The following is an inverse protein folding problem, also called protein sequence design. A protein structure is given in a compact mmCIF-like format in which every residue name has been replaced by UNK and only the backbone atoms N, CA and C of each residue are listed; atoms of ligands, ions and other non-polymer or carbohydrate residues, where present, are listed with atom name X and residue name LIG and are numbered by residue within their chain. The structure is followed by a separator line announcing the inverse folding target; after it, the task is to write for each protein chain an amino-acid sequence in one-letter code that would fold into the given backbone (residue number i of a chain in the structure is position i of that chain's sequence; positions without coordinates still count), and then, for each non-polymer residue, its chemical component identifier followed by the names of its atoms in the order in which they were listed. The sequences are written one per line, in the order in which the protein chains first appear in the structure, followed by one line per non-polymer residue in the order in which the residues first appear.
data_IF_779185862492
#
_entry.id   IF_779185862492
#
_cell.length_a   1.000
_cell.length_b   1.000
_cell.length_c   1.000
_cell.angle_alpha   90.00
_cell.angle_beta   90.00
_cell.angle_gamma   90.00
#
_symmetry.space_group_name_H-M   'P 1'
#
loop_
_entity.id
_entity.type
_entity.pdbx_description
1 polymer ?
#
# COMPACT_ATOMS: atom_id res chain seq x y z
N UNK A 1 -10.35 -11.10 -16.15
CA UNK A 1 -10.52 -10.49 -15.09
C UNK A 1 -9.75 -11.68 -13.48
N UNK A 2 -9.78 -12.91 -14.23
CA UNK A 2 -9.04 -13.81 -12.93
C UNK A 2 -7.56 -13.52 -12.85
N UNK A 3 -7.26 -13.58 -14.14
CA UNK A 3 -5.70 -13.62 -14.19
C UNK A 3 -4.83 -12.40 -13.52
N UNK A 4 -5.33 -11.30 -13.79
CA UNK A 4 -5.29 -9.79 -13.23
C UNK A 4 -5.87 -9.67 -11.12
N UNK A 5 -6.89 -10.38 -10.60
CA UNK A 5 -6.80 -10.87 -9.86
C UNK A 5 -5.49 -11.46 -9.12
N UNK A 6 -5.19 -12.69 -9.84
CA UNK A 6 -4.40 -13.79 -9.14
C UNK A 6 -2.55 -12.97 -8.80
N UNK A 7 -2.72 -12.15 -9.55
CA UNK A 7 -0.90 -11.02 -9.96
C UNK A 7 -1.55 -10.05 -8.90
N UNK A 8 -2.98 -9.85 -8.79
CA UNK A 8 -2.69 -9.16 -7.33
C UNK A 8 -2.79 -9.27 -6.21
N UNK A 9 -3.56 -10.65 -5.89
CA UNK A 9 -3.39 -11.66 -4.73
C UNK A 9 -1.98 -11.84 -4.70
N UNK A 10 -1.08 -11.81 -5.43
CA UNK A 10 0.28 -12.56 -5.25
C UNK A 10 1.35 -11.10 -4.35
N UNK A 11 0.46 -9.86 -4.99
CA UNK A 11 1.37 -8.56 -4.18
C UNK A 11 0.90 -8.52 -3.06
N UNK A 12 -0.33 -9.25 -2.30
CA UNK A 12 -0.69 -9.27 -1.17
C UNK A 12 -0.31 -10.30 -0.36
N UNK A 13 0.54 -11.60 -0.68
CA UNK A 13 1.05 -12.25 -0.50
C UNK A 13 2.58 -12.19 0.16
N UNK A 14 3.19 -11.50 -0.74
CA UNK A 14 4.45 -10.93 -0.82
C UNK A 14 4.18 -10.10 0.31
N UNK A 15 3.48 -8.44 0.44
CA UNK A 15 3.35 -7.86 1.78
C UNK A 15 4.07 -8.84 3.42
N UNK A 16 2.73 -9.70 3.16
CA UNK A 16 2.54 -10.02 4.27
C UNK A 16 3.70 -11.42 5.05
N UNK A 17 4.36 -11.19 3.66
CA UNK A 17 6.07 -12.15 4.41
C UNK A 17 7.25 -11.17 4.70
N UNK A 18 6.86 -9.76 4.42
CA UNK A 18 7.73 -8.55 4.25
C UNK A 18 8.14 -8.44 5.87
N UNK A 19 7.47 -8.52 7.14
CA UNK A 19 7.63 -8.58 8.30
C UNK A 19 8.76 -9.86 9.03
N UNK A 20 8.31 -10.59 8.36
CA UNK A 20 9.14 -11.85 8.69
C UNK A 20 10.66 -11.49 8.00
N UNK A 21 10.57 -11.53 6.46
CA UNK A 21 11.74 -11.09 5.83
C UNK A 21 12.82 -9.85 6.52
N UNK A 22 11.94 -8.96 7.28
CA UNK A 22 12.72 -7.91 7.35
C UNK A 22 13.39 -8.08 9.09
N UNK A 23 12.10 -9.13 10.08
CA UNK A 23 13.11 -9.67 11.05
C UNK A 23 14.06 -10.65 10.83
N UNK A 24 14.28 -11.40 9.77
CA UNK A 24 15.11 -11.67 9.05
C UNK A 24 16.45 -11.11 8.49
N UNK A 25 16.53 -9.99 7.99
CA UNK A 25 17.32 -9.18 7.53
C UNK A 25 18.49 -8.76 8.45
N UNK A 26 18.43 -9.10 10.07
CA UNK A 26 18.95 -8.97 11.15
C UNK A 26 19.84 -7.55 11.19
N UNK A 27 20.64 -7.06 11.08
CA UNK A 27 21.11 -5.70 11.86
C UNK A 27 21.36 -4.94 10.65
N UNK A 28 20.97 -5.25 9.59
CA UNK A 28 21.30 -3.89 8.25
C UNK A 28 19.96 -2.72 8.23
N UNK A 29 20.76 -1.59 8.60
CA UNK A 29 20.00 -0.11 8.72
C UNK A 29 19.11 -0.43 7.63
N UNK A 30 17.60 0.24 8.52
CA UNK A 30 16.15 0.41 7.38
C UNK A 30 16.35 0.95 6.23
N UNK A 31 16.95 2.05 5.99
CA UNK A 31 17.52 3.00 5.08
C UNK A 31 17.88 2.27 3.76
N UNK A 32 19.53 1.29 4.12
CA UNK A 32 19.95 1.05 3.42
C UNK A 32 19.17 -0.27 3.00
N UNK A 33 18.44 -1.05 3.81
CA UNK A 33 17.70 -2.20 3.20
C UNK A 33 16.79 -1.34 2.24
N UNK A 34 15.73 -0.68 2.39
CA UNK A 34 15.54 0.09 1.74
C UNK A 34 15.85 0.21 0.07
N UNK A 35 17.11 0.91 0.63
CA UNK A 35 17.68 1.01 -0.82
C UNK A 35 18.27 0.29 -1.67
N UNK A 36 18.74 -0.75 -0.94
CA UNK A 36 18.88 -2.11 -1.55
C UNK A 36 17.37 -3.09 -2.34
N UNK A 37 16.78 -2.87 -1.73
CA UNK A 37 15.08 -3.35 -2.09
C UNK A 37 14.66 -2.29 -3.85
N UNK A 38 14.65 -1.11 -3.58
CA UNK A 38 14.37 -0.21 -4.23
C UNK A 38 14.95 -0.93 -5.60
N UNK A 39 16.78 -0.90 -5.09
CA UNK A 39 17.42 -1.04 -6.52
C UNK A 39 17.65 -2.04 -6.94
N UNK A 40 17.26 -3.27 -6.60
CA UNK A 40 16.87 -5.05 -6.72
C UNK A 40 15.31 -4.37 -7.66
N UNK A 41 14.31 -3.97 -7.61
CA UNK A 41 13.07 -3.56 -8.09
C UNK A 41 13.28 -2.86 -8.98
N UNK A 42 14.18 -1.74 -9.10
CA UNK A 42 14.71 -0.90 -10.66
C UNK A 42 15.54 -1.60 -11.57
N UNK A 43 16.32 -2.35 -10.74
CA UNK A 43 17.08 -3.62 -11.49
C UNK A 43 16.17 -4.30 -12.64
N UNK A 44 15.35 -5.10 -11.27
CA UNK A 44 14.20 -6.34 -11.97
C UNK A 44 13.42 -5.21 -13.49
N UNK A 45 13.11 -3.99 -13.00
CA UNK A 45 12.31 -3.17 -13.86
C UNK A 45 12.79 -3.06 -14.99
N UNK A 46 14.19 -2.67 -15.12
CA UNK A 46 15.15 -2.39 -16.42
C UNK A 46 15.16 -3.39 -17.09
N UNK A 47 15.41 -4.82 -16.20
CA UNK A 47 15.82 -5.69 -17.24
C UNK A 47 14.47 -6.50 -17.69
N UNK A 48 12.96 -6.39 -17.25
CA UNK A 48 12.38 -6.41 -17.97
C UNK A 48 11.22 -5.66 -19.02
N UNK A 49 11.94 -4.16 -19.16
CA UNK A 49 11.45 -3.41 -20.22
C UNK A 49 12.90 -3.84 -21.37
N UNK A 50 14.28 -4.56 -20.85
CA UNK A 50 14.97 -4.69 -21.89
C UNK A 50 14.33 -5.88 -22.45
N UNK A 51 13.88 -6.93 -22.16
CA UNK A 51 13.43 -8.45 -22.74
C UNK A 51 11.94 -7.97 -23.44
N UNK A 52 11.36 -6.79 -23.06
CA UNK A 52 10.02 -7.25 -23.53
C UNK A 52 10.31 -6.33 -24.83
N UNK A 53 8.99 -6.97 -25.86
CA UNK A 53 8.85 -6.00 -27.09
C UNK A 53 8.54 -4.54 -27.42
N UNK A 54 9.21 -4.15 -28.10
CA UNK A 54 9.64 -2.79 -28.20
C UNK A 54 8.03 -1.82 -28.56
N UNK A 55 7.17 -1.30 -27.50
CA UNK A 55 6.15 -0.93 -27.11
C UNK A 55 6.02 0.87 -27.49
N UNK A 56 4.74 1.23 -28.12
CA UNK A 56 4.82 2.90 -28.18
C UNK A 56 4.46 2.95 -26.79
N UNK A 57 5.36 3.90 -25.72
CA UNK A 57 4.86 4.32 -24.25
C UNK A 57 4.46 5.74 -24.62
N UNK A 58 3.40 5.67 -24.81
CA UNK A 58 2.30 6.85 -24.71
C UNK A 58 2.78 7.95 -23.59
N UNK A 59 3.00 9.06 -23.73
CA UNK A 59 2.98 10.02 -22.88
C UNK A 59 2.18 10.19 -21.74
N UNK A 60 3.44 10.16 -20.51
CA UNK A 60 2.76 10.03 -19.26
C UNK A 60 2.23 11.26 -18.71
N UNK A 61 0.84 11.38 -18.30
CA UNK A 61 0.02 12.58 -18.15
C UNK A 61 0.60 13.16 -16.99
N UNK A 62 1.60 14.13 -16.45
CA UNK A 62 1.67 14.86 -15.34
C UNK A 62 1.46 14.43 -13.88
N UNK A 63 0.09 14.65 -14.07
CA UNK A 63 -1.24 13.92 -13.17
C UNK A 63 -0.13 12.41 -12.23
N UNK A 64 0.18 11.62 -13.40
CA UNK A 64 0.38 10.21 -13.20
C UNK A 64 1.69 10.66 -12.01
N UNK A 65 2.54 11.43 -12.72
CA UNK A 65 3.66 11.03 -11.43
C UNK A 65 3.44 11.80 -10.25
N UNK A 66 2.55 13.06 -10.23
CA UNK A 66 2.01 13.66 -8.91
C UNK A 66 1.37 12.40 -8.19
N UNK A 67 0.56 11.56 -9.02
CA UNK A 67 -0.32 10.48 -8.41
C UNK A 67 0.54 9.62 -6.96
N UNK A 68 1.82 8.47 -8.42
CA UNK A 68 2.44 7.86 -8.27
C UNK A 68 3.51 8.79 -6.88
N UNK A 69 4.26 9.78 -7.50
CA UNK A 69 5.07 10.27 -6.13
C UNK A 69 4.79 10.60 -4.55
N UNK A 70 3.11 11.15 -4.85
CA UNK A 70 1.98 11.72 -3.39
C UNK A 70 1.65 10.62 -2.89
N UNK A 71 1.51 9.37 -3.64
CA UNK A 71 1.22 8.18 -3.64
C UNK A 71 2.15 7.43 -2.41
N UNK A 72 2.94 6.90 -2.91
CA UNK A 72 4.03 6.00 -2.41
C UNK A 72 4.79 6.93 -1.31
N UNK A 73 5.10 8.08 -1.31
CA UNK A 73 5.99 9.01 -0.95
C UNK A 73 5.45 9.23 0.60
N UNK A 74 4.36 9.78 0.22
CA UNK A 74 2.96 10.22 1.31
C UNK A 74 2.45 9.42 2.38
N UNK A 75 2.64 8.15 1.40
CA UNK A 75 2.30 6.96 2.46
C UNK A 75 3.08 6.70 3.59
N UNK A 76 4.52 6.30 3.17
CA UNK A 76 5.28 6.06 3.89
C UNK A 76 5.28 7.53 4.45
N UNK A 77 5.42 8.62 4.39
CA UNK A 77 6.24 9.77 5.55
C UNK A 77 4.78 9.99 6.43
N UNK A 78 3.71 9.84 6.04
CA UNK A 78 2.50 9.61 6.92
C UNK A 78 2.58 8.33 8.32
N UNK A 79 2.60 7.54 7.75
CA UNK A 79 2.66 6.28 8.21
C UNK A 79 4.26 6.31 9.33
N UNK A 80 5.37 6.79 8.86
CA UNK A 80 6.51 6.67 9.92
C UNK A 80 6.28 8.08 10.59
N UNK A 81 5.38 9.03 10.38
CA UNK A 81 5.45 9.92 11.44
C UNK A 81 4.14 9.95 12.43
N UNK A 82 3.32 8.79 12.04
CA UNK A 82 2.41 7.99 12.73
C UNK A 82 3.18 7.00 14.00
N UNK A 83 3.81 6.20 13.64
CA UNK A 83 4.89 5.27 14.53
C UNK A 83 5.57 6.45 15.57
N UNK A 84 6.31 7.42 14.87
CA UNK A 84 6.69 8.54 15.92
C UNK A 84 6.16 9.07 16.81
N UNK A 85 4.51 9.11 16.50
CA UNK A 85 3.87 10.03 17.72
C UNK A 85 2.40 9.37 18.55
N UNK A 86 2.67 7.80 18.13
CA UNK A 86 1.50 6.83 18.50
C UNK A 86 2.46 5.27 18.86
N UNK A 87 1.53 4.90 19.82
CA UNK A 87 1.91 3.33 19.79
C UNK A 87 2.43 2.49 18.46
N UNK A 88 3.40 1.76 18.43
CA UNK A 88 3.06 1.10 16.83
C UNK A 88 1.70 0.37 16.23
N UNK A 89 0.93 -0.47 17.62
CA UNK A 89 0.72 -1.69 17.16
C UNK A 89 -0.44 -0.66 16.90
N UNK A 90 -0.96 0.21 17.54
CA UNK A 90 -2.47 1.16 17.25
C UNK A 90 -2.23 1.95 16.24
N UNK A 91 -0.95 2.74 15.84
CA UNK A 91 -1.04 3.17 14.34
C UNK A 91 -1.16 2.56 13.44
N UNK A 92 -0.91 1.07 13.21
CA UNK A 92 -0.64 0.34 12.35
C UNK A 92 -2.18 -0.73 12.26
N UNK A 93 -2.59 -0.62 12.95
CA UNK A 93 -4.45 -1.29 12.75
C UNK A 93 -5.08 -0.10 12.81
N UNK A 94 -4.74 1.06 12.80
CA UNK A 94 -5.23 2.37 12.26
C UNK A 94 -4.98 2.24 10.60
N UNK A 95 -3.76 2.46 10.21
CA UNK A 95 -3.06 2.33 8.87
C UNK A 95 -3.49 1.04 8.30
N UNK A 96 -4.18 -0.49 9.03
CA UNK A 96 -4.48 -1.26 8.13
C UNK A 96 -6.20 -0.92 7.52
N UNK A 97 -6.75 0.39 7.91
CA UNK A 97 -8.06 0.75 7.52
C UNK A 97 -8.02 0.59 5.51
N UNK A 98 -6.73 0.74 5.17
CA UNK A 98 -6.61 0.80 3.95
C UNK A 98 -7.28 -0.26 3.17
N UNK A 99 -7.14 -1.48 3.30
CA UNK A 99 -7.79 -2.46 2.79
C UNK A 99 -9.58 -2.27 2.33
N UNK A 100 -10.08 -1.83 3.64
CA UNK A 100 -11.82 -1.52 3.86
C UNK A 100 -11.88 -0.22 3.32
N UNK A 101 -11.17 0.57 3.13
CA UNK A 101 -11.46 2.19 2.54
C UNK A 101 -10.91 1.61 0.59
N UNK A 102 -10.14 0.53 0.46
CA UNK A 102 -9.93 -0.09 -0.62
C UNK A 102 -11.59 -0.22 -1.39
N UNK A 103 -12.38 -1.12 -0.39
CA UNK A 103 -12.99 -1.87 -1.14
C UNK A 103 -14.58 -0.85 -1.05
N UNK A 104 -14.36 -0.19 -0.21
CA UNK A 104 -15.60 0.61 0.17
C UNK A 104 -15.32 1.83 -1.23
N UNK A 105 -14.38 2.40 -1.15
CA UNK A 105 -14.17 3.52 -2.35
C UNK A 105 -14.22 3.18 -3.74
N UNK A 106 -14.05 1.37 -3.96
CA UNK A 106 -14.39 1.00 -5.13
C UNK A 106 -15.62 1.05 -5.46
N UNK A 107 -16.51 0.78 -4.67
CA UNK A 107 -18.02 1.18 -5.04
C UNK A 107 -18.42 2.58 -5.66
N UNK A 108 -17.50 3.26 -5.18
CA UNK A 108 -17.67 4.84 -5.73
C UNK A 108 -17.18 5.06 -6.95
N UNK A 109 -16.30 3.98 -7.34
CA UNK A 109 -15.89 4.12 -8.91
C UNK A 109 -17.16 3.62 -10.54
N UNK A 110 -17.09 5.02 -11.41
CA UNK A 110 -17.90 4.13 -12.35
C UNK A 110 -17.84 2.62 -13.27
N UNK A 111 -19.64 2.04 -12.65
CA UNK A 111 -19.50 0.60 -13.66
C UNK A 111 -19.23 -0.63 -12.15
N UNK A 112 -18.78 -0.58 -10.99
CA UNK A 112 -18.93 -1.20 -10.03
C UNK A 112 -19.70 -1.35 -9.03
N UNK A 113 -20.42 -2.46 -8.80
CA UNK A 113 -21.30 -2.78 -7.77
C UNK A 113 -21.31 -3.24 -5.82
N UNK A 114 -20.80 -2.41 -5.32
CA UNK A 114 -20.68 -3.04 -3.95
C UNK A 114 -21.28 -4.56 -3.73
N UNK A 115 -21.03 -5.51 -3.68
CA UNK A 115 -21.70 -6.92 -3.36
C UNK A 115 -21.69 -6.76 -1.86
N UNK A 116 -22.43 -7.36 -1.16
CA UNK A 116 -22.80 -7.48 0.27
C UNK A 116 -21.52 -8.65 0.90
N UNK A 117 -21.20 -9.30 -0.34
CA UNK A 117 -19.67 -10.45 0.53
C UNK A 117 -18.62 -9.47 0.13
N UNK A 118 -18.53 -8.07 -0.04
CA UNK A 118 -17.51 -7.63 -0.19
C UNK A 118 -17.04 -6.77 0.78
N UNK A 119 -18.56 -6.41 1.19
CA UNK A 119 -18.19 -5.65 2.86
C UNK A 119 -18.25 -6.71 3.82
N UNK A 120 -18.65 -7.78 3.83
CA UNK A 120 -18.39 -9.19 5.01
C UNK A 120 -16.94 -9.58 4.89
N UNK A 121 -16.32 -9.67 3.82
CA UNK A 121 -15.05 -9.91 3.97
C UNK A 121 -13.93 -8.87 4.06
N UNK A 122 -14.02 -7.43 4.09
CA UNK A 122 -13.63 -6.88 4.57
C UNK A 122 -13.46 -6.21 6.02
N UNK A 123 -15.12 -6.37 6.72
CA UNK A 123 -14.81 -6.19 8.04
C UNK A 123 -14.38 -7.79 8.82
N UNK A 124 -14.51 -8.93 8.01
CA UNK A 124 -13.83 -10.19 8.47
C UNK A 124 -12.64 -10.01 8.54
N UNK A 125 -11.86 -9.33 7.57
CA UNK A 125 -9.98 -9.73 7.68
C UNK A 125 -9.68 -8.26 8.41
N UNK A 126 -10.46 -6.96 8.88
CA UNK A 126 -10.40 -6.07 9.47
C UNK A 126 -10.10 -6.82 11.50
N UNK A 127 -11.52 -6.96 11.81
CA UNK A 127 -11.72 -7.88 12.70
C UNK A 127 -10.53 -8.97 13.01
N UNK A 128 -9.93 -9.77 12.07
CA UNK A 128 -8.69 -11.12 12.08
C UNK A 128 -7.49 -9.64 12.65
N UNK A 129 -7.09 -8.29 11.29
CA UNK A 129 -6.37 -8.06 12.31
C UNK A 129 -6.59 -7.30 13.52
N UNK A 130 -7.62 -7.08 14.39
CA UNK A 130 -7.67 -6.37 15.27
C UNK A 130 -7.03 -7.44 16.03
N UNK A 131 -7.54 -8.61 16.04
CA UNK A 131 -7.59 -9.64 17.31
C UNK A 131 -6.37 -10.14 17.28
N UNK A 132 -5.43 -10.23 15.92
CA UNK A 132 -4.16 -10.50 16.22
C UNK A 132 -3.19 -8.86 16.95
N UNK A 133 -3.48 -8.27 16.53
CA UNK A 133 -2.86 -7.12 16.60
C UNK A 133 -2.78 -6.37 18.48
N UNK A 134 -4.06 -6.52 18.61
CA UNK A 134 -4.68 -6.56 19.76
C UNK A 134 -3.71 -7.43 21.32
N UNK A 135 -3.68 -8.94 20.51
CA UNK A 135 -2.74 -9.90 21.45
C UNK A 135 -3.97 -10.46 22.21
N UNK A 136 -4.93 -10.22 22.43
CA UNK A 136 -6.04 -10.77 23.19
C UNK A 136 -6.61 -9.27 24.40
N UNK A 137 -5.75 -8.19 23.95
CA UNK A 137 -5.78 -7.52 25.38
C UNK A 137 -6.69 -6.07 24.60
N UNK A 138 -7.24 -5.60 25.46
CA UNK A 138 -8.14 -3.96 24.87
C UNK A 138 -7.21 -3.21 24.32
N UNK A 139 -7.71 -2.70 23.11
CA UNK A 139 -7.03 -1.17 22.99
C UNK A 139 -7.60 -0.04 24.04
N UNK A 140 -6.16 0.64 24.38
CA UNK A 140 -6.63 1.67 24.83
C UNK A 140 -5.77 2.97 24.38
N UNK A 141 -7.04 3.74 23.40
CA UNK A 141 -6.46 4.72 22.84
C UNK A 141 -6.36 6.32 23.50
N UNK A 142 -5.55 6.65 23.74
CA UNK A 142 -5.19 7.98 24.67
C UNK A 142 -5.08 9.10 23.60
N UNK A 143 -5.65 10.05 23.81
CA UNK A 143 -5.94 11.16 23.44
C UNK A 143 -4.37 12.15 23.05
N UNK A 144 -3.65 11.83 23.96
CA UNK A 144 -2.23 12.43 24.10
C UNK A 144 -1.88 11.53 22.77
N UNK A 145 -2.28 10.51 21.86
CA UNK A 145 -1.57 10.31 20.75
C UNK A 145 -2.17 10.84 19.34
N UNK A 146 -3.48 11.72 19.81
CA UNK A 146 -3.98 12.08 18.57
C UNK A 146 -3.67 12.18 17.41
N UNK A 147 -2.65 12.92 17.52
CA UNK A 147 -1.89 13.57 16.25
C UNK A 147 -1.04 12.35 15.93
N UNK A 148 -0.70 11.18 16.11
CA UNK A 148 -0.08 9.85 15.38
C UNK A 148 -1.50 9.59 14.56
N UNK A 149 -2.80 8.90 15.70
CA UNK A 149 -3.47 8.30 15.24
C UNK A 149 -4.34 9.06 13.76
N UNK A 150 -4.41 10.37 13.86
CA UNK A 150 -4.31 11.17 12.07
C UNK A 150 -3.44 11.13 11.58
N UNK A 151 -2.34 10.90 11.88
CA UNK A 151 -1.20 10.72 10.16
C UNK A 151 -1.43 9.22 10.08
N UNK A 152 -2.02 8.31 11.12
CA UNK A 152 -2.05 6.66 10.67
C UNK A 152 -3.56 6.78 9.24
N UNK A 153 -4.22 7.61 9.92
CA UNK A 153 -5.22 7.83 9.03
C UNK A 153 -4.98 8.31 7.97
N UNK A 154 -4.47 8.99 7.84
CA UNK A 154 -3.80 9.97 6.52
C UNK A 154 -3.22 9.05 5.56
N UNK A 155 -2.35 8.35 6.40
CA UNK A 155 -1.46 7.17 5.52
C UNK A 155 -2.26 6.43 5.04
N UNK A 156 -3.30 5.45 5.73
CA UNK A 156 -4.41 4.86 4.96
C UNK A 156 -5.34 5.59 3.89
N UNK A 157 -5.34 6.68 4.10
CA UNK A 157 -6.59 7.29 2.72
C UNK A 157 -5.59 7.89 1.81
N UNK A 158 -4.49 7.61 1.85
CA UNK A 158 -3.41 7.93 1.07
C UNK A 158 -3.12 6.91 -0.04
N UNK A 159 -2.94 5.72 0.39
CA UNK A 159 -2.48 4.53 -0.13
C UNK A 159 -4.37 4.05 -0.50
N UNK A 160 -5.08 4.13 0.06
CA UNK A 160 -6.27 4.17 -0.74
C UNK A 160 -6.74 4.74 -2.20
N UNK A 161 -6.49 6.24 -1.64
CA UNK A 161 -6.72 7.00 -2.87
C UNK A 161 -5.79 6.44 -4.34
N UNK A 162 -4.71 6.42 -3.76
CA UNK A 162 -3.28 5.95 -4.88
C UNK A 162 -4.16 4.99 -5.26
N UNK A 163 -3.85 3.87 -5.04
CA UNK A 163 -4.68 2.50 -5.18
C UNK A 163 -6.17 2.70 -6.32
N UNK A 164 -6.85 3.50 -5.86
CA UNK A 164 -8.53 3.34 -6.46
C UNK A 164 -8.01 4.21 -7.57
N UNK A 165 -7.11 5.53 -7.75
CA UNK A 165 -6.70 6.67 -8.44
C UNK A 165 -6.04 6.51 -9.58
N UNK A 166 -5.15 4.98 -9.15
CA UNK A 166 -4.31 4.26 -10.08
C UNK A 166 -5.09 3.74 -11.51
N UNK A 167 -6.57 3.40 -10.49
CA UNK A 167 -7.50 2.08 -11.49
C UNK A 167 -7.83 3.19 -12.84
N UNK A 168 -8.15 5.07 -12.61
CA UNK A 168 -8.07 5.52 -13.85
C UNK A 168 -7.70 5.65 -15.12
N UNK A 169 -6.27 5.09 -14.76
CA UNK A 169 -5.14 4.97 -15.86
C UNK A 169 -4.63 4.01 -16.06
N UNK A 170 -5.70 3.36 -16.83
CA UNK A 170 -5.72 2.24 -17.75
C UNK A 170 -4.54 1.85 -18.69
N UNK A 171 -4.57 2.90 -19.26
CA UNK A 171 -3.70 3.00 -20.68
C UNK A 171 -2.32 3.58 -19.91
N UNK A 172 -1.72 3.91 -18.68
CA UNK A 172 -0.60 3.77 -18.06
C UNK A 172 0.35 2.60 -18.22
N UNK A 173 1.25 2.29 -18.58
CA UNK A 173 2.56 0.91 -18.32
C UNK A 173 2.83 0.67 -17.09
N UNK A 174 2.27 -0.10 -16.12
CA UNK A 174 3.22 -0.29 -15.07
C UNK A 174 4.61 -0.02 -14.74
N UNK A 175 5.18 -0.40 -16.22
CA UNK A 175 6.42 -0.16 -16.50
C UNK A 175 7.25 1.21 -15.70
N UNK A 176 6.11 2.12 -15.47
CA UNK A 176 6.29 3.21 -15.06
C UNK A 176 6.74 3.42 -13.46
N UNK A 177 6.49 2.32 -12.40
CA UNK A 177 6.60 1.66 -11.65
C UNK A 177 8.35 2.46 -11.16
N UNK A 178 8.71 1.40 -12.09
CA UNK A 178 10.48 1.27 -12.31
C UNK A 178 11.04 2.82 -12.16
N UNK A 179 10.45 3.75 -12.86
CA UNK A 179 10.78 5.38 -12.48
C UNK A 179 10.64 5.86 -10.94
N UNK A 180 9.45 5.35 -10.23
CA UNK A 180 8.95 5.36 -9.07
C UNK A 180 9.81 5.02 -8.07
N UNK A 181 10.74 4.11 -8.47
CA UNK A 181 11.50 3.20 -7.39
C UNK A 181 13.21 3.52 -8.02
N UNK A 182 13.62 4.42 -8.81
CA UNK A 182 14.71 4.79 -9.04
C UNK A 182 14.78 5.77 -8.47
#
# INVERSE_FOLDING_TARGET
MARATLIGFSAVAMWALLALLTAGSGAVPPFLLSAMTFAIGTAVGLVMRAVAPPAAHPPIPPVVWLIGIAGLFGYHFFYFTALRNAPPVEASLIAYLWPLLIVVGSALLPGERLQWHHIAGAVLGLSGAFLIVSGGGGLSFDGAYAFGYAMAGLCALTWSAYSLLSRRFPSVPTSVVTWFCA
#
